data_IF_979173690671
#
_entry.id   IF_979173690671
#
_cell.length_a   1.000
_cell.length_b   1.000
_cell.length_c   1.000
_cell.angle_alpha   90.00
_cell.angle_beta   90.00
_cell.angle_gamma   90.00
#
_symmetry.space_group_name_H-M   'P 1'
#
loop_
_entity.id
_entity.type
_entity.pdbx_description
1 polymer ?
#
# COMPACT_ATOMS: atom_id res chain seq x y z
N UNK A 1 18.11 4.66 -0.20
CA UNK A 1 17.09 4.58 0.38
C UNK A 1 15.87 4.78 0.26
N UNK A 2 15.15 3.87 -0.06
CA UNK A 2 13.90 4.04 -0.23
C UNK A 2 12.78 4.63 0.59
N UNK A 3 12.46 5.72 0.07
CA UNK A 3 11.25 6.40 0.57
C UNK A 3 9.80 5.57 1.33
N UNK A 4 10.04 5.83 2.68
CA UNK A 4 9.12 4.24 3.48
C UNK A 4 7.58 4.75 3.24
N UNK A 5 7.15 6.09 2.42
CA UNK A 5 5.77 6.74 2.29
C UNK A 5 5.16 5.58 1.11
N UNK A 6 5.74 5.36 0.07
CA UNK A 6 5.06 4.21 -1.47
C UNK A 6 4.91 2.97 -1.08
N UNK A 7 5.44 2.95 0.24
CA UNK A 7 5.34 1.34 0.85
C UNK A 7 4.35 1.03 1.34
N UNK A 8 3.66 2.37 2.41
CA UNK A 8 2.37 1.99 2.84
C UNK A 8 1.08 1.96 1.57
N UNK A 9 1.20 2.44 0.47
CA UNK A 9 0.32 2.22 -0.56
C UNK A 9 0.47 1.02 -0.96
N UNK A 10 1.28 0.31 -1.32
CA UNK A 10 1.48 -1.33 -1.59
C UNK A 10 1.14 -1.95 0.05
N UNK A 11 1.26 -1.44 0.88
CA UNK A 11 0.49 -1.93 2.03
C UNK A 11 -0.82 -2.56 2.38
N UNK A 12 -1.61 -1.65 1.84
CA UNK A 12 -2.99 -1.01 1.92
C UNK A 12 -3.96 -1.28 0.91
N UNK A 13 -2.50 -1.38 -0.33
CA UNK A 13 -3.21 -2.09 -1.37
C UNK A 13 -4.71 -0.91 -2.18
N UNK A 14 -3.78 0.73 -1.82
CA UNK A 14 -5.03 1.64 -2.32
C UNK A 14 -3.93 2.64 -2.83
N UNK A 15 -4.23 3.42 -3.23
CA UNK A 15 -3.55 4.76 -4.05
C UNK A 15 -3.76 5.66 -3.61
N UNK A 16 -2.87 6.29 -2.45
CA UNK A 16 -3.17 7.26 -1.61
C UNK A 16 -2.21 8.95 -2.13
N UNK A 17 -1.93 8.42 -3.43
CA UNK A 17 -0.69 9.71 -3.50
C UNK A 17 0.01 10.59 -2.52
N UNK A 18 0.58 9.69 -1.82
CA UNK A 18 1.65 9.91 -0.42
C UNK A 18 2.66 10.79 -1.71
N UNK A 19 3.49 10.39 -2.71
CA UNK A 19 4.09 11.21 -3.53
C UNK A 19 3.21 11.99 -5.04
N UNK A 20 2.90 13.13 -5.38
CA UNK A 20 1.72 13.42 -6.42
C UNK A 20 2.61 13.11 -8.09
N UNK A 21 3.87 13.87 -8.29
CA UNK A 21 4.44 13.34 -9.30
C UNK A 21 4.75 12.16 -9.94
N UNK A 22 5.13 11.16 -9.04
CA UNK A 22 5.36 9.58 -9.32
C UNK A 22 4.53 8.75 -8.83
N UNK A 23 3.31 8.60 -8.43
CA UNK A 23 2.28 8.40 -8.63
C UNK A 23 1.10 8.49 -9.81
N UNK A 24 1.41 10.13 -10.60
CA UNK A 24 0.81 10.45 -11.62
C UNK A 24 1.46 9.76 -12.51
N UNK A 25 2.62 9.31 -12.49
CA UNK A 25 3.65 9.13 -13.62
C UNK A 25 3.52 7.26 -14.05
N UNK A 26 3.97 6.57 -15.11
CA UNK A 26 4.46 5.61 -15.34
C UNK A 26 5.37 4.79 -14.05
N UNK A 27 5.90 5.76 -13.32
CA UNK A 27 6.86 5.44 -12.15
C UNK A 27 5.97 4.90 -10.89
N UNK A 28 4.76 5.15 -10.90
CA UNK A 28 4.14 4.81 -9.88
C UNK A 28 4.11 3.44 -9.25
N UNK A 29 4.94 3.33 -8.00
CA UNK A 29 4.69 2.04 -7.13
C UNK A 29 3.29 1.00 -7.07
N UNK A 30 2.35 1.21 -6.66
CA UNK A 30 1.11 0.31 -7.37
C UNK A 30 1.22 0.18 -8.32
N UNK A 31 1.42 0.46 -9.77
CA UNK A 31 1.42 0.21 -10.91
C UNK A 31 2.18 -0.94 -11.58
N UNK A 32 3.68 -0.38 -10.83
CA UNK A 32 4.53 -1.58 -10.78
C UNK A 32 4.61 -2.78 -9.97
N UNK A 33 4.31 -2.86 -9.05
CA UNK A 33 4.25 -3.88 -8.06
C UNK A 33 3.11 -3.95 -6.77
N UNK A 34 1.72 -4.00 -7.38
CA UNK A 34 0.86 -4.42 -6.99
C UNK A 34 -0.05 -5.19 -5.80
N UNK A 35 1.04 -5.50 -4.78
CA UNK A 35 1.02 -6.76 -3.97
C UNK A 35 2.27 -6.47 -2.72
N UNK A 36 1.64 -6.60 -1.39
CA UNK A 36 2.52 -6.30 -0.21
C UNK A 36 3.74 -6.33 0.21
N UNK A 37 4.53 -5.28 0.08
CA UNK A 37 5.95 -5.54 0.84
C UNK A 37 6.34 -6.51 1.14
N UNK A 38 7.68 -7.42 1.05
CA UNK A 38 8.33 -7.91 1.68
C UNK A 38 8.42 -9.66 0.94
N UNK A 39 8.86 -10.40 1.59
CA UNK A 39 8.68 -11.85 0.51
C UNK A 39 7.53 -12.71 0.56
N UNK A 40 6.61 -12.35 1.75
CA UNK A 40 5.31 -12.53 1.79
C UNK A 40 4.20 -12.39 1.17
N UNK A 41 4.90 -11.22 0.68
CA UNK A 41 3.97 -9.96 -0.19
C UNK A 41 2.92 -10.93 -1.13
N UNK A 42 3.32 -11.71 -1.93
CA UNK A 42 2.06 -12.60 -2.86
C UNK A 42 1.32 -13.64 -1.95
N UNK A 43 1.61 -13.83 -0.84
CA UNK A 43 0.83 -14.77 -0.11
C UNK A 43 -0.29 -14.72 -0.05
N UNK A 44 -1.57 -15.44 -0.33
CA UNK A 44 -3.41 -14.87 0.46
C UNK A 44 -3.08 -15.19 1.32
N UNK A 45 -3.92 -14.63 2.25
CA UNK A 45 -4.48 -14.55 3.48
C UNK A 45 -5.57 -14.23 4.49
N UNK A 46 -6.52 -14.75 4.43
CA UNK A 46 -7.69 -14.45 4.99
C UNK A 46 -7.60 -13.34 6.06
N UNK A 47 -8.46 -12.39 5.77
CA UNK A 47 -8.74 -11.59 6.95
C UNK A 47 -9.54 -11.42 8.26
N UNK A 48 -8.95 -11.43 9.68
CA UNK A 48 -10.12 -11.41 10.19
C UNK A 48 -11.09 -9.88 10.14
N UNK A 49 -11.81 -10.44 10.75
CA UNK A 49 -12.94 -8.39 11.34
C UNK A 49 -12.28 -7.89 11.65
N UNK A 50 -11.26 -8.14 12.97
CA UNK A 50 -10.25 -6.79 13.49
C UNK A 50 -9.46 -6.50 12.74
N UNK A 51 -9.02 -7.42 11.97
CA UNK A 51 -7.86 -6.95 10.49
C UNK A 51 -8.77 -6.10 9.34
N UNK A 52 -9.28 -6.20 9.28
CA UNK A 52 -10.02 -5.31 7.76
C UNK A 52 -10.56 -3.85 8.55
N UNK A 53 -10.89 -4.13 9.64
CA UNK A 53 -10.83 -2.63 10.71
C UNK A 53 -9.81 -2.06 10.95
N UNK A 54 -8.69 -2.89 11.18
CA UNK A 54 -7.10 -2.26 11.19
C UNK A 54 -7.47 -2.01 10.01
N UNK A 55 -7.30 -2.52 9.07
CA UNK A 55 -6.99 -1.66 7.72
C UNK A 55 -7.50 -0.52 7.28
N UNK A 56 -8.76 -0.54 7.31
CA UNK A 56 -9.47 0.75 7.09
C UNK A 56 -9.00 2.08 7.49
N UNK A 57 -8.90 1.89 9.36
CA UNK A 57 -8.17 3.06 10.35
C UNK A 57 -6.82 3.09 10.24
N UNK A 58 -5.81 2.28 9.43
CA UNK A 58 -4.40 2.51 8.55
C UNK A 58 -4.73 3.51 7.16
N UNK A 59 -6.02 3.22 6.83
CA UNK A 59 -5.90 3.80 5.38
C UNK A 59 -6.10 5.18 6.01
N UNK A 60 -7.34 5.30 6.89
CA UNK A 60 -7.37 6.67 7.54
C UNK A 60 -6.61 8.11 7.70
N UNK A 61 -5.44 6.89 8.57
CA UNK A 61 -4.78 7.83 9.38
C UNK A 61 -3.01 8.12 8.23
N UNK A 62 -3.16 7.83 6.54
CA UNK A 62 -2.31 8.14 5.50
C UNK A 62 -3.21 8.69 4.69
N UNK A 63 -4.31 8.73 4.45
CA UNK A 63 -5.25 9.43 3.75
C UNK A 63 -5.11 11.22 4.19
#
# INVERSE_FOLDING_TARGET
MFDTREKKERSLGVKLFLKADRCNSAKCVMAKRPHRPGAHGKSYKSMSEFGQQLKEKQKIRFS
#
